data_IF_136815999597
#
_entry.id   IF_136815999597
#
_cell.length_a   1.000
_cell.length_b   1.000
_cell.length_c   1.000
_cell.angle_alpha   90.00
_cell.angle_beta   90.00
_cell.angle_gamma   90.00
#
_symmetry.space_group_name_H-M   'P 1'
#
loop_
_entity.id
_entity.type
_entity.pdbx_description
1 polymer ?
#
# COMPACT_ATOMS: atom_id res chain seq x y z
N UNK A 1 -83.40 6.01 18.54
CA UNK A 1 -82.42 5.15 18.05
C UNK A 1 -81.42 5.90 17.16
N UNK A 2 -81.68 6.75 15.95
CA UNK A 2 -80.51 7.29 14.94
C UNK A 2 -79.67 8.39 15.97
N UNK A 3 -80.31 8.51 17.16
CA UNK A 3 -79.32 9.71 17.54
C UNK A 3 -78.17 9.45 18.72
N UNK A 4 -78.68 7.83 18.96
CA UNK A 4 -77.65 7.51 19.64
C UNK A 4 -76.58 6.75 18.92
N UNK A 5 -76.51 6.23 17.60
CA UNK A 5 -75.58 5.88 17.03
C UNK A 5 -74.99 7.08 16.21
N UNK A 6 -74.96 8.03 15.97
CA UNK A 6 -74.23 8.66 15.43
C UNK A 6 -73.19 9.29 16.89
N UNK A 7 -73.41 9.24 18.26
CA UNK A 7 -72.68 9.74 18.99
C UNK A 7 -71.60 8.57 19.31
N UNK A 8 -72.02 7.36 19.31
CA UNK A 8 -71.09 6.02 19.03
C UNK A 8 -70.06 6.24 17.49
N UNK A 9 -70.40 6.74 16.69
CA UNK A 9 -69.74 6.69 15.33
C UNK A 9 -68.38 7.81 15.34
N UNK A 10 -69.24 8.64 16.30
CA UNK A 10 -68.36 10.10 16.26
C UNK A 10 -67.03 9.71 17.53
N UNK A 11 -67.23 9.13 18.44
CA UNK A 11 -66.30 8.35 19.38
C UNK A 11 -65.48 8.09 18.62
N UNK A 12 -65.63 6.94 18.16
CA UNK A 12 -64.62 5.87 17.41
C UNK A 12 -63.89 7.15 16.41
N UNK A 13 -64.37 7.84 15.74
CA UNK A 13 -63.44 8.20 14.90
C UNK A 13 -62.58 9.53 15.45
N UNK A 14 -63.28 9.87 16.23
CA UNK A 14 -62.21 10.77 17.44
C UNK A 14 -60.80 9.80 17.83
N UNK A 15 -61.32 8.96 18.57
CA UNK A 15 -60.03 7.87 19.12
C UNK A 15 -59.14 7.33 17.86
N UNK A 16 -59.35 7.21 16.91
CA UNK A 16 -58.64 7.12 15.59
C UNK A 16 -57.71 8.00 15.45
N UNK A 17 -58.17 9.15 15.76
CA UNK A 17 -57.75 10.55 14.97
C UNK A 17 -56.77 10.63 16.30
N UNK A 18 -56.69 10.43 17.75
CA UNK A 18 -55.74 10.38 18.34
C UNK A 18 -54.91 9.60 18.44
N UNK A 19 -55.12 8.37 18.03
CA UNK A 19 -54.31 6.66 17.85
C UNK A 19 -53.23 7.26 16.72
N UNK A 20 -53.55 8.24 15.55
CA UNK A 20 -52.93 8.24 14.10
C UNK A 20 -51.98 9.70 14.42
N UNK A 21 -52.37 10.81 15.01
CA UNK A 21 -51.67 11.84 15.65
C UNK A 21 -50.75 11.10 16.82
N UNK A 22 -50.88 9.96 17.99
CA UNK A 22 -49.94 9.66 18.38
C UNK A 22 -48.68 8.85 17.72
N UNK A 23 -49.28 8.05 16.75
CA UNK A 23 -48.29 7.30 15.67
C UNK A 23 -47.38 8.34 15.02
N UNK A 24 -47.89 9.79 14.32
CA UNK A 24 -47.11 10.27 13.30
C UNK A 24 -46.17 10.96 14.83
N UNK A 25 -46.72 11.13 16.21
CA UNK A 25 -45.53 11.84 17.41
C UNK A 25 -44.49 10.63 17.32
N UNK A 26 -44.57 9.47 16.85
CA UNK A 26 -43.97 8.48 17.44
C UNK A 26 -42.99 8.29 16.33
N UNK A 27 -43.31 8.75 14.80
CA UNK A 27 -42.25 8.47 13.70
C UNK A 27 -41.83 9.66 13.61
N UNK A 28 -42.10 10.86 14.33
CA UNK A 28 -41.16 12.03 14.19
C UNK A 28 -40.58 12.22 15.04
N UNK A 29 -40.44 11.30 16.36
CA UNK A 29 -39.33 10.83 17.44
C UNK A 29 -38.44 9.95 16.83
N UNK A 30 -38.78 9.09 16.19
CA UNK A 30 -37.98 8.22 15.63
C UNK A 30 -36.74 9.11 14.53
N UNK A 31 -37.57 9.50 14.00
CA UNK A 31 -36.14 10.74 12.65
C UNK A 31 -35.47 11.30 13.42
N UNK A 32 -35.97 12.38 14.70
CA UNK A 32 -35.02 13.30 15.13
C UNK A 32 -33.92 12.48 15.95
N UNK A 33 -34.33 11.35 16.53
CA UNK A 33 -33.11 10.87 16.90
C UNK A 33 -32.31 9.68 16.25
N UNK A 34 -32.48 9.28 14.77
CA UNK A 34 -31.43 8.70 13.83
C UNK A 34 -30.87 9.76 13.43
N UNK A 35 -31.18 11.35 13.16
CA UNK A 35 -30.46 12.20 12.34
C UNK A 35 -29.42 12.98 13.58
N UNK A 36 -29.81 13.00 15.40
CA UNK A 36 -28.95 13.71 15.84
C UNK A 36 -27.50 12.63 16.05
N UNK A 37 -28.14 11.19 16.37
CA UNK A 37 -26.84 10.15 16.69
C UNK A 37 -26.02 9.70 15.33
N UNK A 38 -26.66 10.12 14.34
CA UNK A 38 -25.71 10.27 12.69
C UNK A 38 -24.85 11.77 12.82
N UNK A 39 -25.45 12.74 13.39
CA UNK A 39 -24.27 13.80 13.02
C UNK A 39 -23.36 13.83 14.01
N UNK A 40 -23.40 13.04 15.21
CA UNK A 40 -22.24 13.49 16.57
C UNK A 40 -21.24 12.27 15.87
N UNK A 41 -21.60 11.12 15.44
CA UNK A 41 -20.51 10.22 15.17
C UNK A 41 -19.75 10.51 13.71
N UNK A 42 -20.13 11.35 12.46
CA UNK A 42 -19.13 12.07 11.62
C UNK A 42 -18.27 12.52 12.24
N UNK A 43 -18.00 13.81 13.25
CA UNK A 43 -16.79 14.33 13.40
C UNK A 43 -15.70 13.36 14.09
N UNK A 44 -16.09 11.99 14.80
CA UNK A 44 -15.49 11.15 15.67
C UNK A 44 -14.64 10.57 14.48
N UNK A 45 -15.24 9.69 13.62
CA UNK A 45 -14.97 8.95 12.67
C UNK A 45 -13.63 10.01 11.63
N UNK A 46 -14.30 10.99 11.58
CA UNK A 46 -13.39 11.62 10.69
C UNK A 46 -11.78 11.99 11.48
N UNK A 47 -11.94 11.83 12.82
CA UNK A 47 -10.51 12.97 13.90
C UNK A 47 -10.06 10.95 13.92
N UNK A 48 -10.67 10.01 13.81
CA UNK A 48 -9.97 8.93 13.90
C UNK A 48 -9.22 8.43 12.34
N UNK A 49 -10.04 8.96 11.36
CA UNK A 49 -9.56 8.76 9.65
C UNK A 49 -7.87 9.59 9.68
N UNK A 50 -8.22 10.81 10.39
CA UNK A 50 -6.73 12.12 10.31
C UNK A 50 -5.48 11.24 11.87
N UNK A 51 -5.68 10.02 11.88
CA UNK A 51 -4.89 9.51 12.32
C UNK A 51 -3.27 9.47 11.52
N UNK A 52 -2.58 10.30 11.93
CA UNK A 52 -1.25 10.94 11.02
C UNK A 52 -0.78 9.53 10.43
N UNK A 53 -0.63 9.27 9.20
CA UNK A 53 0.59 8.08 8.96
C UNK A 53 1.08 8.32 9.19
N UNK A 54 1.91 7.53 10.02
CA UNK A 54 3.30 7.57 10.50
C UNK A 54 4.47 7.41 9.53
N UNK A 55 5.27 8.38 9.16
CA UNK A 55 6.11 7.90 7.83
C UNK A 55 7.68 7.59 8.27
N UNK A 56 8.29 6.99 8.06
CA UNK A 56 9.77 7.05 8.07
C UNK A 56 10.69 6.91 6.65
N UNK A 57 11.37 7.42 7.11
CA UNK A 57 13.03 7.94 5.92
C UNK A 57 13.26 6.74 5.59
N UNK A 58 13.75 6.62 3.99
CA UNK A 58 14.27 5.63 3.66
C UNK A 58 15.04 5.91 2.70
N UNK A 59 16.19 5.30 1.98
CA UNK A 59 17.20 5.57 1.07
C UNK A 59 17.32 4.42 -0.09
N UNK A 60 16.93 5.14 -1.39
CA UNK A 60 16.97 4.11 -2.36
C UNK A 60 18.43 4.63 -3.34
N UNK A 61 18.77 3.46 -3.98
CA UNK A 61 20.00 3.65 -4.66
C UNK A 61 19.64 3.73 -5.97
N UNK A 62 19.78 4.56 -6.87
CA UNK A 62 19.66 4.92 -8.59
C UNK A 62 20.76 5.23 -9.14
N UNK A 63 20.71 4.37 -10.32
CA UNK A 63 22.40 4.15 -11.01
C UNK A 63 22.22 6.19 -11.59
N UNK A 64 23.74 6.15 -11.16
CA UNK A 64 23.66 7.89 -12.30
C UNK A 64 23.94 8.13 -13.64
N UNK A 65 23.53 8.75 -14.29
CA UNK A 65 24.33 9.02 -15.53
C UNK A 65 25.60 9.76 -15.74
N UNK A 66 25.96 10.21 -15.20
CA UNK A 66 27.31 11.20 -14.69
C UNK A 66 28.70 9.88 -14.17
N UNK A 67 27.87 8.65 -13.54
CA UNK A 67 29.03 7.69 -12.92
C UNK A 67 28.67 6.47 -12.94
N UNK A 68 29.57 5.46 -12.37
CA UNK A 68 28.83 4.04 -12.52
C UNK A 68 28.59 3.67 -10.95
N UNK A 69 28.15 4.55 -10.49
CA UNK A 69 28.17 4.50 -9.08
C UNK A 69 26.09 4.66 -8.67
N UNK A 70 25.71 3.56 -7.83
CA UNK A 70 24.75 4.29 -7.52
C UNK A 70 24.24 5.15 -6.40
N UNK A 71 23.78 6.20 -6.45
CA UNK A 71 23.06 7.35 -5.94
C UNK A 71 21.93 7.63 -4.95
N UNK A 72 22.59 7.80 -3.50
CA UNK A 72 21.42 8.08 -2.65
C UNK A 72 20.20 9.17 -3.05
N UNK A 73 19.34 8.95 -2.72
CA UNK A 73 17.66 9.27 -2.67
C UNK A 73 17.11 8.93 -1.91
N UNK A 74 16.79 9.99 -0.53
CA UNK A 74 15.83 9.96 0.28
C UNK A 74 14.64 9.91 0.02
N UNK A 75 13.23 9.05 0.74
CA UNK A 75 11.69 8.96 0.24
C UNK A 75 11.33 8.55 1.63
N UNK A 76 10.20 8.36 1.87
CA UNK A 76 9.01 8.40 2.63
C UNK A 76 8.44 7.40 2.92
N UNK A 77 8.22 6.62 3.18
CA UNK A 77 7.22 5.34 2.85
C UNK A 77 6.71 5.09 4.17
N UNK A 78 5.68 4.44 4.51
CA UNK A 78 4.53 4.65 5.97
C UNK A 78 5.17 3.60 6.40
N UNK A 79 5.16 3.88 7.89
CA UNK A 79 5.88 2.75 9.06
C UNK A 79 4.43 1.83 9.13
N UNK A 80 4.73 1.18 8.91
CA UNK A 80 3.61 -0.57 8.89
C UNK A 80 3.88 -1.50 10.15
N UNK A 81 3.57 -2.16 10.86
CA UNK A 81 4.37 -3.36 11.26
C UNK A 81 4.75 -4.82 10.50
N UNK A 82 4.16 -4.56 9.42
CA UNK A 82 5.02 -5.85 8.64
C UNK A 82 5.76 -5.14 7.86
N UNK A 83 7.02 -6.00 7.76
CA UNK A 83 8.58 -6.01 7.01
C UNK A 83 8.38 -6.16 5.73
N UNK A 84 7.70 -6.94 5.70
CA UNK A 84 7.51 -7.15 4.14
C UNK A 84 6.48 -6.08 2.98
N UNK A 85 5.52 -5.39 3.93
CA UNK A 85 4.77 -4.34 2.99
C UNK A 85 5.94 -3.10 3.17
N UNK A 86 6.46 -3.06 4.33
CA UNK A 86 7.72 -1.61 4.11
C UNK A 86 8.36 -1.98 3.05
N UNK A 87 8.86 -3.59 3.09
CA UNK A 87 9.71 -3.50 1.95
C UNK A 87 9.07 -3.61 0.29
N UNK A 88 7.82 -3.51 0.28
CA UNK A 88 7.19 -3.38 -0.76
C UNK A 88 7.29 -1.96 -1.19
N UNK A 89 6.78 -1.43 -0.02
CA UNK A 89 6.63 0.49 -0.53
C UNK A 89 8.58 0.77 -0.87
N UNK A 90 9.65 0.36 0.07
CA UNK A 90 10.95 0.36 -0.70
C UNK A 90 11.00 0.08 -2.22
N UNK A 91 10.47 -1.24 -2.71
CA UNK A 91 10.36 -1.34 -4.00
C UNK A 91 9.40 -0.58 -5.02
N UNK A 92 8.25 -0.16 -4.60
CA UNK A 92 7.77 0.60 -5.21
C UNK A 92 8.07 2.36 -5.67
N UNK A 93 9.05 2.66 -4.59
CA UNK A 93 9.91 4.21 -4.60
C UNK A 93 10.81 4.11 -5.77
N UNK A 94 11.40 2.78 -5.55
CA UNK A 94 12.51 2.53 -7.04
C UNK A 94 12.22 2.53 -8.03
N UNK A 95 10.85 1.41 -8.28
CA UNK A 95 10.11 1.69 -9.51
C UNK A 95 9.56 2.82 -9.98
N UNK A 96 9.23 4.13 -9.32
CA UNK A 96 9.17 5.40 -9.62
C UNK A 96 9.85 6.09 -10.20
N UNK A 97 11.05 5.43 -9.83
CA UNK A 97 12.55 6.06 -10.68
C UNK A 97 12.74 7.39 -9.88
N UNK A 98 13.73 8.28 -10.03
CA UNK A 98 14.62 9.49 -9.77
C UNK A 98 13.61 10.14 -9.64
N UNK A 99 13.62 11.11 -8.41
CA UNK A 99 13.89 13.03 -8.34
C UNK A 99 14.55 13.67 -8.56
N UNK A 100 15.64 12.87 -8.75
CA UNK A 100 16.91 14.31 -8.67
C UNK A 100 17.57 13.99 -10.05
N UNK A 101 17.23 12.72 -11.36
CA UNK A 101 18.28 12.91 -12.19
C UNK A 101 18.34 12.17 -12.62
N UNK A 102 18.60 10.84 -11.44
CA UNK A 102 19.06 9.63 -11.93
C UNK A 102 18.67 8.77 -13.15
N UNK A 103 19.36 7.55 -13.25
CA UNK A 103 18.35 6.86 -14.41
C UNK A 103 17.36 5.72 -13.33
N UNK A 104 16.15 5.13 -13.98
CA UNK A 104 15.48 4.62 -13.50
C UNK A 104 16.09 3.18 -14.28
N UNK A 105 16.52 2.13 -12.93
CA UNK A 105 17.25 0.82 -13.74
C UNK A 105 15.86 -0.28 -14.17
N UNK A 106 14.95 0.30 -13.43
CA UNK A 106 13.44 -0.93 -13.55
C UNK A 106 12.27 -0.71 -14.60
N UNK A 107 12.26 -1.82 -15.31
CA UNK A 107 11.18 -1.49 -16.38
C UNK A 107 10.16 -1.20 -16.11
N UNK A 108 9.30 -0.04 -17.00
CA UNK A 108 8.34 0.25 -15.90
C UNK A 108 6.83 -0.49 -16.11
N UNK A 109 6.86 -1.70 -16.97
CA UNK A 109 5.86 -2.42 -16.70
C UNK A 109 5.93 -3.43 -15.61
N UNK A 110 7.10 -3.23 -15.10
CA UNK A 110 7.64 -4.32 -14.06
C UNK A 110 6.40 -4.28 -12.87
N UNK A 111 5.82 -5.61 -12.49
CA UNK A 111 5.40 -5.85 -10.96
C UNK A 111 5.85 -6.85 -10.02
N UNK A 112 5.49 -5.96 -9.03
CA UNK A 112 5.64 -6.76 -7.80
C UNK A 112 4.67 -7.55 -7.57
N UNK A 113 4.85 -8.98 -7.53
CA UNK A 113 3.86 -10.06 -7.06
C UNK A 113 3.43 -10.49 -5.55
N UNK A 114 4.64 -10.71 -4.97
CA UNK A 114 4.71 -10.83 -3.82
C UNK A 114 6.01 -10.53 -3.17
N UNK A 115 6.44 -10.14 -1.97
CA UNK A 115 7.54 -10.15 -1.18
C UNK A 115 7.09 -10.98 0.33
N UNK A 116 8.13 -11.52 0.33
CA UNK A 116 8.80 -12.79 1.20
C UNK A 116 9.60 -12.77 2.44
N UNK A 117 9.39 -12.48 3.70
CA UNK A 117 10.68 -12.30 4.25
C UNK A 117 11.16 -13.89 5.38
N UNK A 118 12.18 -14.25 5.19
CA UNK A 118 12.48 -15.26 5.98
C UNK A 118 12.81 -15.42 6.94
N UNK A 119 12.62 -16.01 8.29
CA UNK A 119 13.49 -15.98 9.61
C UNK A 119 14.98 -15.78 9.05
N UNK A 120 15.65 -16.23 8.25
CA UNK A 120 17.14 -16.13 8.17
C UNK A 120 17.71 -14.89 7.07
N UNK A 121 16.42 -14.10 7.13
CA UNK A 121 17.01 -13.09 6.62
C UNK A 121 16.84 -13.03 5.32
N UNK A 122 16.27 -13.50 4.27
CA UNK A 122 16.60 -13.49 3.24
C UNK A 122 15.44 -12.94 2.68
N UNK A 123 14.88 -11.76 2.13
CA UNK A 123 13.69 -11.32 1.06
C UNK A 123 13.83 -12.10 0.13
N UNK A 124 12.49 -12.54 -0.32
CA UNK A 124 11.91 -13.36 -1.86
C UNK A 124 11.56 -12.21 -2.16
N UNK A 125 11.33 -11.54 -3.31
CA UNK A 125 10.60 -11.35 -3.92
C UNK A 125 10.43 -11.55 -5.74
N UNK A 126 9.08 -11.59 -5.41
CA UNK A 126 8.54 -12.41 -6.78
C UNK A 126 8.36 -11.06 -8.05
N UNK A 127 8.82 -10.77 -8.79
CA UNK A 127 8.87 -9.97 -9.71
C UNK A 127 8.36 -10.56 -11.04
N UNK A 128 7.30 -9.61 -11.96
CA UNK A 128 6.54 -9.93 -13.17
C UNK A 128 7.73 -10.04 -14.10
N UNK A 129 7.28 -10.68 -15.35
CA UNK A 129 8.22 -11.45 -16.08
C UNK A 129 8.89 -9.83 -16.81
N UNK A 130 7.83 -9.10 -16.68
CA UNK A 130 8.18 -7.84 -17.51
C UNK A 130 10.05 -6.99 -16.94
N UNK A 131 10.39 -7.52 -15.70
CA UNK A 131 11.33 -7.32 -14.79
C UNK A 131 12.62 -7.93 -16.16
N UNK A 132 12.27 -8.89 -16.40
CA UNK A 132 13.54 -9.65 -17.35
C UNK A 132 13.43 -9.20 -18.98
N UNK A 133 12.04 -8.97 -19.32
CA UNK A 133 11.90 -8.75 -20.82
C UNK A 133 12.28 -7.34 -21.08
N UNK A 134 12.13 -6.09 -19.97
CA UNK A 134 12.04 -5.16 -20.22
C UNK A 134 13.44 -4.18 -20.21
N UNK A 135 14.69 -5.19 -19.22
CA UNK A 135 15.91 -4.68 -19.04
C UNK A 135 16.42 -5.01 -20.78
N UNK A 136 17.61 -3.61 -20.06
CA UNK A 136 18.17 -3.82 -21.49
C UNK A 136 19.50 -4.67 -21.86
N UNK A 137 19.69 -5.44 -21.06
CA UNK A 137 20.57 -6.56 -21.04
C UNK A 137 22.48 -6.21 -20.87
N UNK A 138 23.02 -7.03 -20.78
CA UNK A 138 24.37 -6.47 -20.73
C UNK A 138 24.43 -6.37 -18.69
N UNK A 139 26.39 -6.66 -18.48
CA UNK A 139 26.38 -6.80 -17.12
C UNK A 139 26.20 -5.45 -16.42
N UNK A 140 26.05 -4.36 -16.85
CA UNK A 140 26.31 -3.00 -16.37
C UNK A 140 24.83 -2.87 -15.98
N UNK A 141 23.42 -2.92 -16.95
CA UNK A 141 22.20 -2.96 -16.98
C UNK A 141 21.53 -4.07 -15.61
N UNK A 142 22.06 -5.42 -15.84
CA UNK A 142 21.98 -6.35 -15.02
C UNK A 142 22.32 -5.70 -13.61
N UNK A 143 24.02 -5.47 -13.68
CA UNK A 143 23.91 -5.21 -11.98
C UNK A 143 23.30 -3.88 -11.52
N UNK A 144 23.06 -2.95 -11.95
CA UNK A 144 22.37 -1.45 -11.72
C UNK A 144 20.91 -1.92 -11.25
N UNK A 145 20.32 -2.94 -12.06
CA UNK A 145 18.60 -3.16 -11.61
C UNK A 145 18.81 -3.97 -10.19
N UNK A 146 19.88 -5.02 -10.61
CA UNK A 146 19.57 -5.76 -9.02
C UNK A 146 20.29 -4.95 -8.11
N UNK A 147 21.65 -4.39 -7.77
CA UNK A 147 21.44 -3.48 -6.83
C UNK A 147 21.08 -2.31 -6.30
N UNK A 148 20.29 -1.66 -7.29
CA UNK A 148 19.39 -0.69 -7.06
C UNK A 148 18.38 -1.49 -5.77
N UNK A 149 17.50 -2.45 -5.71
CA UNK A 149 17.19 -3.15 -5.40
C UNK A 149 17.51 -3.55 -4.23
N UNK A 150 18.62 -4.27 -4.27
CA UNK A 150 19.49 -5.34 -3.15
C UNK A 150 19.86 -4.75 -1.83
N UNK A 151 20.26 -3.33 -2.50
CA UNK A 151 21.35 -2.65 -1.69
C UNK A 151 20.19 -1.05 -0.82
N UNK A 152 19.18 -0.97 -1.61
CA UNK A 152 18.09 -0.29 -1.05
C UNK A 152 17.28 -1.25 0.14
N UNK A 153 17.36 -2.06 -0.04
CA UNK A 153 16.53 -3.31 1.08
C UNK A 153 16.98 -3.45 2.17
N UNK A 154 18.57 -4.06 1.71
CA UNK A 154 19.47 -4.63 2.60
C UNK A 154 20.09 -2.97 3.75
N UNK A 155 20.05 -2.28 3.03
CA UNK A 155 20.31 -0.92 3.75
C UNK A 155 19.47 -0.14 4.94
N UNK A 156 18.29 -0.45 4.75
CA UNK A 156 17.18 0.14 5.39
C UNK A 156 16.90 -0.95 6.64
N UNK A 157 16.65 -1.55 5.92
CA UNK A 157 16.09 -2.57 7.04
C UNK A 157 17.54 -4.09 7.14
N UNK A 158 18.04 -3.71 8.28
CA UNK A 158 19.49 -4.24 8.99
C UNK A 158 19.32 -5.96 8.96
N UNK A 159 18.34 -6.54 9.74
CA UNK A 159 17.32 -7.68 9.35
C UNK A 159 17.17 -8.57 8.14
N UNK A 160 17.43 -7.90 6.96
CA UNK A 160 17.75 -8.29 5.70
C UNK A 160 18.73 -8.31 5.55
N UNK A 161 19.50 -9.66 5.44
CA UNK A 161 20.75 -10.11 4.90
C UNK A 161 21.07 -10.04 3.19
N UNK A 162 20.20 -10.70 2.85
CA UNK A 162 20.30 -10.89 0.78
C UNK A 162 18.66 -10.46 0.40
N UNK A 163 18.83 -10.82 -0.90
CA UNK A 163 17.67 -10.65 -1.53
C UNK A 163 17.43 -11.69 -2.54
N UNK A 164 16.45 -12.63 -2.57
CA UNK A 164 16.20 -13.68 -3.80
C UNK A 164 15.77 -13.22 -4.75
N UNK A 165 15.59 -13.50 -5.70
CA UNK A 165 14.65 -13.07 -6.92
C UNK A 165 13.77 -14.60 -7.75
N UNK A 166 12.51 -13.65 -7.65
CA UNK A 166 11.81 -15.13 -8.81
C UNK A 166 10.93 -14.41 -9.41
N UNK A 167 11.00 -14.65 -10.86
CA UNK A 167 10.48 -14.27 -11.79
C UNK A 167 8.83 -15.24 -12.33
N UNK A 168 7.46 -15.00 -12.20
CA UNK A 168 6.39 -15.27 -12.22
C UNK A 168 6.34 -16.50 -10.83
N UNK A 169 6.94 -16.24 -9.93
CA UNK A 169 7.12 -17.55 -8.73
C UNK A 169 8.07 -18.55 -9.11
N UNK A 170 9.18 -18.41 -10.42
CA UNK A 170 9.87 -19.39 -10.25
C UNK A 170 11.35 -18.98 -10.32
N UNK A 171 12.35 -19.48 -9.78
CA UNK A 171 13.84 -19.76 -9.92
C UNK A 171 14.05 -19.34 -11.94
N UNK A 172 15.09 -18.01 -11.89
CA UNK A 172 15.68 -17.92 -13.20
C UNK A 172 17.46 -18.42 -13.12
N UNK A 173 17.94 -19.44 -14.14
CA UNK A 173 19.66 -19.10 -14.11
C UNK A 173 20.33 -17.84 -14.40
N UNK A 174 19.53 -17.29 -15.14
CA UNK A 174 20.61 -15.54 -15.19
C UNK A 174 19.10 -14.78 -15.70
N UNK A 175 19.67 -13.19 -15.77
CA UNK A 175 18.49 -12.06 -15.59
C UNK A 175 18.21 -12.31 -17.19
N UNK A 176 19.41 -11.64 -17.90
CA UNK A 176 19.48 -11.72 -19.31
C UNK A 176 20.80 -12.44 -19.80
N UNK A 177 21.70 -13.22 -19.42
CA UNK A 177 22.36 -14.54 -19.34
C UNK A 177 24.26 -13.99 -18.97
N UNK A 178 24.31 -12.43 -17.97
CA UNK A 178 25.29 -12.39 -17.88
C UNK A 178 25.54 -12.68 -16.29
N UNK A 179 24.63 -12.53 -15.43
CA UNK A 179 24.34 -12.09 -14.17
C UNK A 179 23.46 -14.15 -13.53
N UNK A 180 24.20 -14.34 -12.86
CA UNK A 180 23.55 -15.51 -12.15
C UNK A 180 22.14 -14.91 -11.39
N UNK A 181 21.40 -16.02 -11.41
CA UNK A 181 19.96 -15.14 -10.87
C UNK A 181 19.06 -16.35 -9.64
N UNK A 182 20.06 -17.22 -10.21
CA UNK A 182 19.43 -18.21 -9.82
C UNK A 182 20.07 -18.44 -7.83
N UNK A 183 20.43 -17.55 -7.30
CA UNK A 183 21.00 -17.49 -5.94
C UNK A 183 20.66 -16.17 -5.27
N UNK A 184 20.70 -16.07 -4.18
CA UNK A 184 20.48 -15.09 -3.29
C UNK A 184 21.65 -13.65 -3.46
N UNK A 185 21.44 -12.40 -3.31
CA UNK A 185 22.20 -11.61 -3.81
C UNK A 185 22.87 -10.69 -1.93
N UNK A 186 23.41 -10.77 -1.96
CA UNK A 186 24.44 -10.06 -1.23
C UNK A 186 24.39 -8.37 -1.43
N UNK A 187 24.13 -7.85 -0.47
CA UNK A 187 24.54 -6.15 -0.04
C UNK A 187 26.27 -6.09 -1.26
N UNK A 188 25.94 -4.93 -1.99
CA UNK A 188 27.62 -4.59 -2.32
C UNK A 188 27.40 -3.04 -2.11
N UNK A 189 27.76 -2.66 -1.20
CA UNK A 189 27.83 -0.96 -0.63
C UNK A 189 28.94 -0.30 -1.24
N UNK A 190 29.99 -1.29 -2.24
CA UNK A 190 30.91 -0.26 -2.88
C UNK A 190 30.90 0.12 -3.84
N UNK A 191 29.55 0.23 -4.80
CA UNK A 191 28.86 0.84 -5.99
C UNK A 191 28.16 2.30 -5.60
N UNK A 192 28.24 2.23 -4.30
CA UNK A 192 27.12 3.23 -3.47
C UNK A 192 27.95 4.66 -3.79
N UNK A 193 27.51 5.64 -4.59
CA UNK A 193 28.50 6.79 -4.09
C UNK A 193 28.46 7.36 -2.46
N UNK A 194 29.37 7.82 -2.14
CA UNK A 194 29.43 8.30 -0.75
C UNK A 194 29.11 9.70 -0.88
#
# INVERSE_FOLDING_TARGET
>A
LKRRFFLFSAGIIFILILFFLFFIFVINKKEKISEESTFQQKPALQQEMMKTEETIKVLIFLPSPEDEFLHPEERKILKTPSLSNQVKQVLLEIFKGSEKGNLNPIPPQTQIREVYIHKDGTAYLDLSSDFVKGNAGGSSSEIEAIYSIVNSITFNFPNIKRVHFLIDGMERETLKGHLRFDRSFLPNYSIIKE
#
